data_IF_974647515965
#
_entry.id   IF_974647515965
#
_cell.length_a   1.000
_cell.length_b   1.000
_cell.length_c   1.000
_cell.angle_alpha   90.00
_cell.angle_beta   90.00
_cell.angle_gamma   90.00
#
_symmetry.space_group_name_H-M   'P 1'
#
loop_
_entity.id
_entity.type
_entity.pdbx_description
1 polymer ?
#
# COMPACT_ATOMS: atom_id res chain seq x y z
N UNK A 1 27.92 16.94 -26.60
CA UNK A 1 27.22 16.59 -27.53
C UNK A 1 25.90 17.26 -27.38
N UNK A 2 25.38 17.71 -28.84
CA UNK A 2 23.74 18.37 -29.52
C UNK A 2 22.60 17.45 -29.28
N UNK A 3 21.67 17.31 -28.77
CA UNK A 3 20.81 16.89 -28.52
C UNK A 3 19.50 17.79 -29.24
N UNK A 4 18.75 16.75 -29.94
CA UNK A 4 17.88 17.63 -30.44
C UNK A 4 15.91 17.76 -29.30
N UNK A 5 15.65 19.34 -30.01
CA UNK A 5 14.20 18.78 -29.60
C UNK A 5 12.98 17.93 -30.43
N UNK A 6 12.38 17.68 -29.87
CA UNK A 6 11.38 16.62 -30.71
C UNK A 6 10.02 16.82 -30.81
N UNK A 7 9.64 17.41 -29.43
CA UNK A 7 8.38 18.01 -28.80
C UNK A 7 8.08 19.05 -28.12
N UNK A 8 7.33 19.77 -27.86
CA UNK A 8 7.15 20.77 -26.49
C UNK A 8 6.01 20.49 -25.75
N UNK A 9 6.22 20.91 -24.26
CA UNK A 9 4.80 20.63 -23.03
C UNK A 9 4.44 22.24 -23.48
N UNK A 10 2.64 21.78 -23.57
CA UNK A 10 1.66 22.36 -22.98
C UNK A 10 1.23 22.14 -21.31
N UNK A 11 1.20 23.32 -21.10
CA UNK A 11 0.91 22.67 -19.66
C UNK A 11 0.42 24.38 -18.65
N UNK A 12 -0.56 24.13 -17.98
CA UNK A 12 -0.93 25.15 -17.50
C UNK A 12 -0.22 25.88 -15.88
N UNK A 13 1.55 25.53 -15.94
CA UNK A 13 2.10 25.58 -15.35
C UNK A 13 2.99 26.32 -16.23
N UNK A 14 3.73 27.69 -15.94
CA UNK A 14 4.37 28.61 -16.64
C UNK A 14 5.33 28.52 -15.77
N UNK A 15 5.65 28.47 -14.20
CA UNK A 15 6.88 28.67 -13.24
C UNK A 15 7.17 27.37 -12.74
N UNK A 16 8.14 26.88 -12.65
CA UNK A 16 8.43 25.87 -11.44
C UNK A 16 7.59 25.93 -10.52
N UNK A 17 6.88 24.68 -10.31
CA UNK A 17 5.92 24.55 -8.46
C UNK A 17 6.59 23.11 -8.44
N UNK A 18 6.05 22.59 -7.20
CA UNK A 18 6.30 21.33 -6.78
C UNK A 18 5.62 20.25 -7.50
N UNK A 19 7.07 19.34 -8.30
CA UNK A 19 6.89 17.93 -8.84
C UNK A 19 5.23 17.38 -8.50
N UNK A 20 5.03 16.97 -7.38
CA UNK A 20 3.93 16.23 -6.75
C UNK A 20 2.44 17.07 -7.47
N UNK A 21 2.30 18.37 -7.21
CA UNK A 21 1.97 19.38 -7.65
C UNK A 21 0.98 19.10 -9.21
N UNK A 22 2.42 19.31 -9.75
CA UNK A 22 2.32 19.60 -11.17
C UNK A 22 2.09 17.72 -11.98
N UNK A 23 1.95 16.64 -11.12
CA UNK A 23 1.96 15.52 -11.74
C UNK A 23 0.36 15.54 -11.41
N UNK A 24 -0.02 16.18 -10.62
CA UNK A 24 -1.52 16.34 -10.61
C UNK A 24 -2.72 16.27 -11.50
N UNK A 25 -1.81 16.73 -12.49
CA UNK A 25 -2.31 17.36 -13.84
C UNK A 25 -2.06 17.30 -15.34
N UNK A 26 -3.50 17.09 -16.18
CA UNK A 26 -2.98 16.78 -17.55
C UNK A 26 -2.13 17.84 -18.16
N UNK A 27 -1.31 17.00 -18.67
CA UNK A 27 -0.29 17.93 -19.86
C UNK A 27 -0.50 17.58 -21.58
N UNK A 28 -0.09 18.52 -22.20
CA UNK A 28 0.17 17.92 -23.45
C UNK A 28 1.21 18.14 -24.14
N UNK A 29 1.87 16.74 -24.79
CA UNK A 29 3.17 16.71 -25.52
C UNK A 29 2.76 17.28 -26.90
N UNK A 30 3.03 18.06 -27.81
CA UNK A 30 2.96 18.85 -28.67
C UNK A 30 4.12 18.19 -29.75
N UNK A 31 4.33 17.08 -30.40
CA UNK A 31 5.39 16.65 -30.98
C UNK A 31 5.55 17.37 -32.32
N UNK A 32 6.46 17.67 -33.05
CA UNK A 32 7.29 19.06 -34.05
C UNK A 32 6.83 17.67 -35.31
N UNK A 33 6.60 18.12 -36.90
CA UNK A 33 5.82 17.52 -37.73
C UNK A 33 6.77 16.30 -38.41
N UNK A 34 8.42 17.21 -38.42
CA UNK A 34 8.97 16.11 -39.04
C UNK A 34 9.48 14.41 -37.88
N UNK A 35 8.78 14.71 -36.65
CA UNK A 35 8.93 13.57 -35.91
C UNK A 35 7.34 12.27 -35.82
N UNK A 36 6.82 12.93 -36.42
CA UNK A 36 4.78 12.58 -36.28
C UNK A 36 5.32 11.06 -36.88
N UNK A 37 5.93 10.37 -37.73
CA UNK A 37 5.71 9.05 -38.00
C UNK A 37 6.63 8.45 -36.55
N UNK A 38 7.03 8.85 -36.33
CA UNK A 38 7.94 8.37 -34.90
C UNK A 38 6.81 7.55 -33.52
N UNK A 39 5.52 8.23 -33.96
CA UNK A 39 4.20 7.91 -32.99
C UNK A 39 3.74 6.77 -33.67
N UNK A 40 3.54 6.06 -34.48
CA UNK A 40 3.56 4.62 -35.15
C UNK A 40 3.46 3.64 -34.15
N UNK A 41 2.01 3.31 -33.85
CA UNK A 41 1.32 2.49 -32.33
C UNK A 41 1.58 3.36 -31.28
N UNK A 42 1.71 4.22 -30.73
CA UNK A 42 2.02 4.74 -29.45
C UNK A 42 0.58 4.57 -28.42
N UNK A 43 -0.04 4.77 -29.16
CA UNK A 43 -1.64 4.13 -28.41
C UNK A 43 -1.83 3.33 -28.22
N UNK A 44 -0.64 1.93 -28.25
CA UNK A 44 -0.63 0.42 -27.99
C UNK A 44 0.26 0.51 -26.41
N UNK A 45 0.62 1.76 -26.01
CA UNK A 45 1.15 1.75 -24.42
C UNK A 45 0.13 2.51 -23.85
N UNK A 46 -0.45 2.02 -23.03
CA UNK A 46 -0.92 3.03 -21.79
C UNK A 46 -0.09 4.07 -20.75
N UNK A 47 1.32 4.02 -20.84
CA UNK A 47 2.57 4.46 -20.50
C UNK A 47 3.90 4.69 -21.17
N UNK A 48 4.51 5.85 -21.03
CA UNK A 48 5.20 6.84 -21.58
C UNK A 48 6.14 7.34 -20.43
N UNK A 49 7.69 7.12 -21.17
CA UNK A 49 8.34 7.60 -20.72
C UNK A 49 9.08 8.75 -21.21
N UNK A 50 9.13 9.85 -20.66
CA UNK A 50 9.42 11.10 -21.64
C UNK A 50 10.58 11.79 -21.31
N UNK A 51 11.40 11.79 -21.66
CA UNK A 51 12.80 12.76 -21.51
C UNK A 51 12.48 14.27 -22.29
N UNK A 52 12.52 14.76 -21.05
CA UNK A 52 12.66 16.49 -21.10
C UNK A 52 13.82 17.35 -20.93
N UNK A 53 14.07 18.52 -21.23
CA UNK A 53 15.21 19.37 -20.90
C UNK A 53 14.62 21.02 -20.14
N UNK A 54 15.28 20.36 -18.43
CA UNK A 54 14.93 21.68 -17.76
C UNK A 54 15.40 23.32 -18.42
N UNK A 55 14.76 23.58 -19.31
CA UNK A 55 15.56 24.75 -19.97
C UNK A 55 15.26 26.01 -19.09
N UNK A 56 14.73 26.22 -17.72
CA UNK A 56 14.91 27.54 -17.47
C UNK A 56 16.10 26.99 -15.57
N UNK A 57 16.82 25.51 -16.20
CA UNK A 57 17.65 25.33 -14.73
C UNK A 57 18.88 25.45 -15.11
N UNK A 58 19.47 26.80 -14.42
CA UNK A 58 20.80 27.26 -14.14
C UNK A 58 21.65 27.08 -13.44
N UNK A 59 22.77 26.48 -13.47
CA UNK A 59 24.23 26.06 -12.57
C UNK A 59 23.46 24.77 -11.91
N UNK A 60 24.42 24.19 -11.11
CA UNK A 60 24.54 23.59 -10.40
C UNK A 60 25.37 23.39 -9.02
N UNK A 61 25.11 22.38 -7.89
CA UNK A 61 25.47 22.57 -6.57
C UNK A 61 25.32 20.30 -6.48
N UNK A 62 27.16 20.75 -6.68
CA UNK A 62 26.86 19.05 -5.96
C UNK A 62 26.67 18.62 -4.81
N UNK A 63 26.98 18.75 -3.94
CA UNK A 63 26.42 19.10 -2.77
C UNK A 63 25.51 20.28 -1.70
N UNK A 64 24.59 19.89 -2.12
CA UNK A 64 22.91 20.74 -1.65
C UNK A 64 22.39 20.60 -0.64
N UNK A 65 21.51 21.39 0.07
CA UNK A 65 19.92 21.02 0.66
C UNK A 65 18.83 20.95 -0.48
N UNK A 66 18.99 19.94 -0.32
CA UNK A 66 17.08 19.46 -1.85
C UNK A 66 16.29 19.71 -0.34
N UNK A 67 14.52 19.78 -2.05
CA UNK A 67 13.42 20.73 -1.45
C UNK A 67 12.93 19.68 -0.52
N UNK A 68 13.19 18.07 -0.11
CA UNK A 68 13.00 17.52 1.08
C UNK A 68 14.22 16.52 1.77
N UNK A 69 14.35 16.95 2.85
CA UNK A 69 15.48 16.15 3.53
C UNK A 69 16.74 17.05 3.51
N UNK A 70 17.98 16.38 3.86
CA UNK A 70 19.36 17.23 4.64
C UNK A 70 19.97 16.78 3.21
N UNK A 71 21.32 17.79 3.15
CA UNK A 71 22.21 17.84 2.17
C UNK A 71 22.60 16.43 1.94
N UNK A 72 22.82 16.79 0.72
CA UNK A 72 23.30 15.43 -0.39
C UNK A 72 23.70 15.96 -1.54
N UNK A 73 24.83 14.35 -2.15
CA UNK A 73 24.99 14.74 -3.51
C UNK A 73 23.91 14.78 -4.49
N UNK A 74 24.40 15.50 -5.45
CA UNK A 74 23.39 15.50 -6.47
C UNK A 74 22.93 14.40 -7.31
N UNK A 75 23.42 13.73 -7.14
CA UNK A 75 23.01 12.60 -8.34
C UNK A 75 22.39 11.70 -7.33
N UNK A 76 22.29 11.62 -6.02
CA UNK A 76 21.25 10.77 -5.02
C UNK A 76 19.91 11.52 -5.07
N UNK A 77 19.79 12.53 -6.20
CA UNK A 77 18.49 13.16 -5.94
C UNK A 77 17.82 13.67 -7.66
N UNK A 78 16.66 14.12 -7.64
CA UNK A 78 16.03 14.41 -8.53
C UNK A 78 16.00 15.75 -8.85
N UNK A 79 16.97 16.66 -8.24
CA UNK A 79 17.21 18.03 -8.29
C UNK A 79 17.25 18.16 -10.20
N UNK A 80 16.67 19.38 -10.58
CA UNK A 80 16.95 20.02 -11.73
C UNK A 80 17.99 20.57 -12.19
N UNK A 81 18.69 20.79 -11.07
CA UNK A 81 19.96 21.88 -11.47
C UNK A 81 21.17 20.84 -11.67
N UNK A 82 21.01 20.38 -12.71
CA UNK A 82 22.05 19.16 -12.74
C UNK A 82 23.10 20.08 -14.09
N UNK A 83 24.52 18.97 -14.18
CA UNK A 83 25.10 19.36 -15.33
C UNK A 83 24.64 19.18 -16.58
N UNK A 84 23.65 18.20 -17.19
CA UNK A 84 22.92 18.14 -18.03
C UNK A 84 21.50 17.88 -17.22
N UNK A 85 20.84 18.85 -17.57
CA UNK A 85 19.37 18.88 -17.03
C UNK A 85 17.95 18.38 -17.98
N UNK A 86 18.35 16.97 -17.63
CA UNK A 86 17.19 16.12 -18.23
C UNK A 86 16.45 15.52 -17.15
N UNK A 87 15.47 15.61 -17.32
CA UNK A 87 13.95 15.07 -16.39
C UNK A 87 13.59 13.81 -17.26
N UNK A 88 13.31 12.79 -16.37
CA UNK A 88 12.32 11.70 -17.05
C UNK A 88 11.30 11.29 -16.25
N UNK A 89 10.32 11.05 -16.81
CA UNK A 89 8.78 10.95 -16.12
C UNK A 89 7.89 10.02 -16.84
N UNK A 90 7.54 8.94 -16.24
CA UNK A 90 6.41 8.66 -16.59
C UNK A 90 5.40 8.56 -16.60
N UNK A 91 4.50 8.84 -17.52
CA UNK A 91 3.14 9.60 -17.90
C UNK A 91 2.29 8.58 -18.38
N UNK A 92 0.64 8.26 -17.76
CA UNK A 92 -0.06 7.79 -18.37
C UNK A 92 -0.54 8.34 -19.95
N UNK A 93 -0.46 7.58 -20.90
CA UNK A 93 -1.25 8.37 -22.06
C UNK A 93 -2.70 8.33 -21.68
N UNK A 94 -3.17 9.65 -22.26
CA UNK A 94 -4.72 9.13 -22.10
C UNK A 94 -5.25 9.18 -23.15
N UNK A 95 -5.12 9.74 -24.43
CA UNK A 95 -5.22 10.11 -25.96
C UNK A 95 -4.49 10.34 -26.57
N UNK A 96 -4.05 9.86 -27.87
CA UNK A 96 -3.47 11.24 -28.91
C UNK A 96 -4.33 11.80 -29.77
N UNK A 97 -4.53 12.78 -30.17
CA UNK A 97 -5.06 13.10 -31.85
C UNK A 97 -3.86 14.32 -32.13
N UNK A 98 -3.62 13.80 -33.32
CA UNK A 98 -2.42 13.74 -34.53
C UNK A 98 -0.95 13.86 -33.89
N UNK A 99 -0.50 15.30 -33.88
CA UNK A 99 0.36 15.57 -32.97
C UNK A 99 0.40 15.71 -31.47
N UNK A 100 -0.31 15.72 -30.90
CA UNK A 100 -0.66 15.81 -29.68
C UNK A 100 -0.89 14.51 -28.79
N UNK A 101 -0.20 14.43 -28.21
CA UNK A 101 -0.12 13.14 -26.75
C UNK A 101 -0.33 13.98 -25.29
N UNK A 102 -1.85 13.91 -25.12
CA UNK A 102 -2.60 14.39 -23.76
C UNK A 102 -2.08 13.56 -23.05
N UNK A 103 -1.72 13.51 -21.97
CA UNK A 103 -0.97 13.12 -20.74
C UNK A 103 -1.34 13.11 -19.69
N UNK A 104 -1.19 12.38 -18.54
CA UNK A 104 -1.40 12.68 -16.74
C UNK A 104 -0.24 12.45 -16.15
N UNK A 105 0.47 12.78 -14.94
CA UNK A 105 1.65 12.26 -14.29
C UNK A 105 3.27 13.36 -15.15
N UNK A 106 2.71 14.42 -15.56
CA UNK A 106 4.26 14.73 -16.32
C UNK A 106 4.42 16.19 -14.93
N UNK A 107 5.88 16.21 -15.07
CA UNK A 107 6.13 17.27 -14.13
C UNK A 107 6.98 18.05 -14.90
N UNK A 108 6.21 18.86 -16.23
CA UNK A 108 6.75 19.55 -16.74
C UNK A 108 6.07 20.88 -16.77
N UNK A 109 7.09 22.02 -16.95
CA UNK A 109 6.73 23.42 -17.39
C UNK A 109 6.31 23.62 -18.42
N UNK A 110 5.07 24.40 -19.03
CA UNK A 110 4.95 25.07 -20.39
C UNK A 110 5.93 25.31 -20.99
N UNK A 111 6.27 25.10 -22.47
CA UNK A 111 7.36 25.10 -22.81
C UNK A 111 8.94 24.64 -22.96
N UNK A 112 8.61 23.29 -22.07
CA UNK A 112 9.71 22.80 -21.90
C UNK A 112 9.93 21.53 -22.95
N UNK A 113 11.20 21.83 -23.88
CA UNK A 113 11.39 21.03 -24.51
C UNK A 113 11.38 19.11 -24.40
N UNK A 114 10.83 18.46 -24.99
CA UNK A 114 11.07 17.15 -24.54
C UNK A 114 12.12 16.78 -26.17
N UNK A 115 13.02 15.63 -25.83
CA UNK A 115 14.12 15.19 -26.62
C UNK A 115 14.40 13.59 -26.93
N UNK A 116 13.11 13.02 -25.84
CA UNK A 116 12.92 11.33 -26.10
C UNK A 116 11.52 11.35 -25.38
N UNK A 117 10.83 9.85 -26.29
CA UNK A 117 9.48 9.34 -25.67
C UNK A 117 10.03 8.08 -26.01
N UNK A 118 9.66 7.15 -24.82
CA UNK A 118 9.94 5.84 -25.12
C UNK A 118 8.35 4.78 -24.27
N UNK A 119 8.43 3.56 -25.05
CA UNK A 119 7.08 2.90 -24.31
C UNK A 119 7.73 2.38 -23.15
N UNK A 120 7.03 3.04 -22.13
CA UNK A 120 6.97 2.09 -20.75
C UNK A 120 6.88 0.55 -20.80
N UNK A 121 7.87 -0.08 -20.13
CA UNK A 121 8.59 -1.50 -20.44
C UNK A 121 8.29 -2.33 -18.38
N UNK A 122 7.53 -2.35 -18.19
CA UNK A 122 8.15 -3.19 -16.50
C UNK A 122 9.10 -3.73 -16.51
N UNK A 123 9.43 -4.96 -17.68
CA UNK A 123 10.20 -5.50 -17.64
C UNK A 123 11.76 -4.80 -18.09
N UNK A 124 11.80 -3.76 -18.22
CA UNK A 124 12.98 -3.17 -19.07
C UNK A 124 13.14 -1.77 -17.64
N UNK A 125 11.89 -1.21 -17.33
CA UNK A 125 12.44 -0.09 -16.73
C UNK A 125 12.34 -0.01 -15.23
N UNK A 126 11.49 -1.27 -14.63
CA UNK A 126 12.02 -1.53 -13.35
C UNK A 126 12.96 -2.57 -13.06
N UNK A 127 13.61 -2.12 -11.87
CA UNK A 127 15.10 -2.67 -11.43
C UNK A 127 15.16 -4.37 -11.40
N UNK A 128 15.90 -4.79 -12.15
CA UNK A 128 15.82 -6.11 -12.24
C UNK A 128 15.71 -7.23 -10.62
N UNK A 129 15.01 -7.98 -10.42
CA UNK A 129 14.35 -8.16 -9.34
C UNK A 129 15.48 -9.72 -9.13
N UNK A 130 16.81 -9.03 -9.28
CA UNK A 130 17.35 -10.30 -8.11
C UNK A 130 18.03 -10.42 -6.78
N UNK A 131 17.27 -8.75 -5.94
CA UNK A 131 17.06 -8.88 -5.06
C UNK A 131 15.79 -9.89 -3.95
N UNK A 132 14.77 -9.99 -5.14
CA UNK A 132 13.64 -10.71 -4.42
C UNK A 132 13.81 -11.89 -3.62
N UNK A 133 15.11 -12.66 -4.69
CA UNK A 133 15.36 -14.11 -4.17
C UNK A 133 16.21 -13.85 -2.38
N UNK A 134 16.17 -12.81 -1.92
CA UNK A 134 17.04 -12.82 -0.56
C UNK A 134 15.69 -12.54 0.54
N UNK A 135 14.23 -12.31 0.01
CA UNK A 135 13.35 -11.67 0.55
C UNK A 135 12.05 -11.98 -0.17
N UNK A 136 10.77 -12.28 0.07
CA UNK A 136 9.92 -12.13 -0.25
C UNK A 136 9.28 -10.99 -0.76
N UNK A 137 9.40 -10.25 0.46
CA UNK A 137 8.97 -8.86 1.10
C UNK A 137 9.55 -7.55 0.24
N UNK A 138 10.51 -8.33 -0.18
CA UNK A 138 11.59 -6.81 -0.98
C UNK A 138 10.39 -5.96 -1.33
N UNK A 139 9.90 -5.69 -2.33
CA UNK A 139 8.99 -4.88 -2.69
C UNK A 139 8.24 -4.11 -1.58
N UNK A 140 7.62 -4.67 -0.75
CA UNK A 140 6.73 -4.34 0.48
C UNK A 140 7.32 -3.38 1.45
N UNK A 141 8.73 -3.90 1.96
CA UNK A 141 10.16 -3.39 2.75
C UNK A 141 10.31 -1.70 1.98
N UNK A 142 10.27 -1.73 0.90
CA UNK A 142 11.12 -0.58 -0.24
C UNK A 142 9.49 0.23 0.14
N UNK A 143 8.18 -0.18 -0.33
CA UNK A 143 7.19 1.00 -0.45
C UNK A 143 6.76 1.27 1.42
N UNK A 144 7.32 0.73 2.49
CA UNK A 144 7.12 1.11 3.76
C UNK A 144 8.49 1.85 4.03
N UNK A 145 9.44 1.58 3.60
CA UNK A 145 10.67 2.56 3.78
C UNK A 145 10.42 3.99 2.99
N UNK A 146 10.05 3.82 2.21
CA UNK A 146 9.77 5.37 1.11
C UNK A 146 8.57 6.00 1.49
N UNK A 147 7.83 5.49 2.44
CA UNK A 147 6.15 5.73 2.72
C UNK A 147 5.53 5.81 1.65
N UNK A 148 5.82 4.90 0.62
CA UNK A 148 4.62 4.65 -0.48
C UNK A 148 3.49 4.26 -0.28
N UNK A 149 2.41 4.92 0.51
CA UNK A 149 1.19 4.34 0.79
C UNK A 149 -0.11 4.24 -0.17
N UNK A 150 -0.29 4.90 -1.25
CA UNK A 150 -0.63 4.31 -1.88
C UNK A 150 -0.29 3.23 -2.60
N UNK A 151 0.59 2.86 -3.34
CA UNK A 151 1.03 1.95 -3.75
C UNK A 151 0.65 0.59 -2.51
N UNK A 152 1.03 0.73 -1.38
CA UNK A 152 0.28 -0.54 -0.37
C UNK A 152 -1.28 -0.62 -0.36
N UNK A 153 -1.65 0.88 -0.40
CA UNK A 153 -3.09 0.48 0.03
C UNK A 153 -3.65 -0.43 -1.59
N UNK A 154 -3.08 -0.51 -2.65
CA UNK A 154 -3.88 -1.28 -4.22
C UNK A 154 -3.16 -2.29 -3.59
N UNK A 155 -1.82 -2.36 -3.39
CA UNK A 155 -1.47 -3.99 -2.82
C UNK A 155 -2.68 -4.48 -1.99
N UNK A 156 -2.51 -4.18 -0.94
CA UNK A 156 -3.47 -4.56 0.10
C UNK A 156 -4.80 -4.76 -0.58
N UNK A 157 -5.56 -3.90 -1.38
CA UNK A 157 -6.67 -4.25 -1.79
C UNK A 157 -6.87 -5.65 -3.03
N UNK A 158 -5.56 -5.99 -3.46
CA UNK A 158 -5.35 -6.84 -3.90
C UNK A 158 -5.93 -8.68 -2.83
N UNK A 159 -5.09 -8.13 -2.12
CA UNK A 159 -5.68 -9.05 -0.88
C UNK A 159 -7.40 -9.25 -0.51
N UNK A 160 -7.45 -8.21 -0.25
CA UNK A 160 -8.66 -7.71 0.49
C UNK A 160 -9.83 -7.58 -0.42
N UNK A 161 -9.63 -7.32 -1.66
CA UNK A 161 -10.77 -7.59 -2.76
C UNK A 161 -11.73 -6.49 -3.02
N UNK A 162 -11.24 -5.46 -2.32
CA UNK A 162 -12.50 -3.86 -2.43
C UNK A 162 -11.20 -2.79 -1.89
N UNK A 163 -11.23 -1.62 -1.85
CA UNK A 163 -11.00 -0.54 -1.02
C UNK A 163 -11.89 0.05 -0.17
N UNK A 164 -11.62 0.16 1.08
CA UNK A 164 -11.75 0.48 2.02
C UNK A 164 -11.56 1.39 3.10
N UNK A 165 -12.18 2.10 3.98
CA UNK A 165 -11.78 2.69 4.85
C UNK A 165 -10.92 2.85 5.95
N UNK A 166 -11.17 1.57 6.64
CA UNK A 166 -10.63 0.70 7.65
C UNK A 166 -9.53 -0.25 6.96
N UNK A 167 -8.89 -0.86 5.86
CA UNK A 167 -8.30 -1.31 5.31
C UNK A 167 -6.97 -0.40 5.04
N UNK A 168 -7.53 1.26 4.92
CA UNK A 168 -6.32 1.92 4.21
C UNK A 168 -6.06 2.47 5.97
N UNK A 169 -7.14 2.81 6.91
CA UNK A 169 -6.36 2.48 8.04
C UNK A 169 -5.44 1.67 8.58
N UNK A 170 -5.65 0.27 8.07
CA UNK A 170 -4.50 -0.85 8.82
C UNK A 170 -3.05 -0.21 7.91
N UNK A 171 -3.45 0.21 6.68
CA UNK A 171 -1.98 0.00 5.65
C UNK A 171 -1.21 1.45 6.45
N UNK A 172 -2.16 2.57 6.81
CA UNK A 172 -1.93 3.61 7.40
C UNK A 172 -1.02 3.17 8.65
N UNK A 173 -1.49 2.60 9.70
CA UNK A 173 -0.81 1.98 11.06
C UNK A 173 0.13 1.53 11.18
N UNK A 174 0.54 0.34 10.33
CA UNK A 174 1.07 -0.49 9.75
C UNK A 174 2.46 0.08 9.53
N UNK A 175 2.07 1.15 8.37
CA UNK A 175 3.42 1.29 7.65
C UNK A 175 4.13 2.90 8.56
N UNK A 176 3.18 3.27 8.95
CA UNK A 176 4.09 4.09 10.30
C UNK A 176 4.55 3.18 11.57
N UNK A 177 3.80 2.03 12.27
CA UNK A 177 4.74 1.66 13.01
C UNK A 177 6.19 0.84 12.79
N UNK A 178 6.26 0.40 11.29
CA UNK A 178 7.34 -0.43 10.97
C UNK A 178 8.27 0.61 10.90
N UNK A 179 7.95 1.78 9.87
CA UNK A 179 8.55 2.84 10.25
C UNK A 179 9.50 3.67 11.41
N UNK A 180 8.69 3.76 12.08
CA UNK A 180 8.71 4.07 13.75
C UNK A 180 10.16 3.06 14.30
N UNK A 181 9.55 1.54 14.32
CA UNK A 181 9.99 0.59 15.16
C UNK A 181 11.65 -0.03 14.30
N UNK A 182 11.81 1.11 13.37
CA UNK A 182 13.16 0.31 12.33
C UNK A 182 13.11 -1.02 11.76
N UNK A 183 11.50 -1.83 12.15
CA UNK A 183 11.61 -3.10 11.81
C UNK A 183 11.20 -3.75 10.52
N UNK A 184 11.82 -4.50 10.18
CA UNK A 184 10.99 -5.25 9.04
C UNK A 184 10.94 -6.96 9.17
N UNK A 185 10.08 -7.14 8.52
CA UNK A 185 9.75 -8.75 8.63
C UNK A 185 9.94 -9.51 8.05
N UNK A 186 10.38 -10.72 8.22
CA UNK A 186 11.04 -12.01 7.45
C UNK A 186 10.46 -13.43 7.33
N UNK A 187 9.21 -12.98 7.80
CA UNK A 187 8.21 -14.45 8.19
C UNK A 187 8.30 -15.11 9.07
N UNK A 188 9.13 -14.87 10.30
CA UNK A 188 9.19 -15.33 11.20
C UNK A 188 8.44 -15.02 12.52
N UNK A 189 8.03 -14.76 13.69
CA UNK A 189 7.33 -14.46 14.93
C UNK A 189 8.12 -12.88 15.63
N UNK A 190 9.33 -12.64 14.94
CA UNK A 190 10.19 -11.65 15.53
C UNK A 190 9.65 -10.45 15.91
N UNK A 191 8.25 -10.14 14.84
CA UNK A 191 7.94 -8.57 14.19
C UNK A 191 6.17 -9.57 14.81
N UNK A 192 5.88 -9.16 15.75
CA UNK A 192 4.71 -9.28 16.19
C UNK A 192 3.14 -8.15 16.18
N UNK A 193 1.88 -8.90 15.73
CA UNK A 193 1.00 -7.66 15.84
C UNK A 193 0.15 -8.20 16.56
N UNK A 194 -0.31 -7.34 17.41
CA UNK A 194 -1.93 -7.81 18.29
C UNK A 194 -3.34 -6.88 18.13
N UNK A 195 -3.71 -7.63 17.19
CA UNK A 195 -5.04 -7.01 16.43
C UNK A 195 -6.56 -7.21 17.49
N UNK A 196 -7.28 -6.00 18.10
CA UNK A 196 -8.24 -6.24 19.01
C UNK A 196 -9.53 -6.13 18.10
N UNK A 197 -9.72 -6.99 16.60
CA UNK A 197 -10.51 -6.75 16.05
C UNK A 197 -10.50 -7.54 15.05
N UNK A 198 -11.65 -8.27 14.40
CA UNK A 198 -11.62 -9.20 13.10
C UNK A 198 -12.74 -8.26 11.99
N UNK A 199 -11.67 -7.18 11.55
CA UNK A 199 -12.14 -6.80 10.37
C UNK A 199 -11.19 -6.42 9.46
N UNK A 200 -11.42 -5.56 8.07
CA UNK A 200 -10.56 -5.20 7.34
C UNK A 200 -9.42 -4.55 7.68
N UNK A 201 -9.36 -3.31 8.89
CA UNK A 201 -8.00 -3.03 9.57
C UNK A 201 -6.87 -4.17 9.64
N UNK A 202 -7.34 -5.60 10.06
CA UNK A 202 -6.75 -6.24 10.56
C UNK A 202 -6.33 -6.98 9.08
N UNK A 203 -6.53 -6.63 8.08
CA UNK A 203 -6.05 -7.33 6.51
C UNK A 203 -4.91 -6.51 6.11
N UNK A 204 -5.16 -4.95 6.45
CA UNK A 204 -4.43 -3.93 5.71
C UNK A 204 -2.79 -4.52 7.10
N UNK A 205 -3.36 -4.45 7.89
CA UNK A 205 -1.72 -4.89 8.83
C UNK A 205 -1.24 -6.09 8.81
N UNK A 206 -2.10 -6.77 8.48
CA UNK A 206 -0.98 -8.54 8.05
C UNK A 206 -0.67 -7.75 6.88
N UNK A 207 -1.26 -7.77 5.18
CA UNK A 207 -0.70 -6.89 4.22
C UNK A 207 0.71 -6.43 4.59
N UNK A 208 0.97 -5.66 4.82
CA UNK A 208 1.85 -4.09 5.47
C UNK A 208 3.20 -4.62 6.21
N UNK A 209 2.66 -4.99 7.53
CA UNK A 209 3.24 -5.56 8.56
C UNK A 209 3.74 -7.23 8.48
N UNK A 210 3.46 -7.67 7.42
CA UNK A 210 3.17 -9.48 7.18
C UNK A 210 3.51 -10.43 8.57
N UNK A 211 2.50 -9.72 9.37
CA UNK A 211 2.07 -10.17 10.93
C UNK A 211 0.78 -11.18 10.31
N UNK A 212 0.99 -12.63 9.93
CA UNK A 212 -0.24 -13.10 9.39
C UNK A 212 -0.31 -14.52 10.30
N UNK A 213 -1.64 -14.86 10.44
CA UNK A 213 -1.82 -15.99 11.39
C UNK A 213 -1.22 -17.41 11.00
N UNK A 214 -0.75 -17.80 9.66
CA UNK A 214 -0.13 -18.75 9.06
C UNK A 214 1.11 -18.73 9.94
N UNK A 215 1.95 -17.41 9.66
CA UNK A 215 3.37 -17.73 10.74
C UNK A 215 3.71 -17.30 11.89
N UNK A 216 2.38 -17.45 12.40
CA UNK A 216 2.51 -17.13 14.18
C UNK A 216 2.47 -15.74 14.81
N UNK A 217 2.70 -14.90 13.40
CA UNK A 217 2.89 -13.49 14.62
C UNK A 217 1.94 -12.42 14.24
N UNK A 218 0.57 -12.85 13.79
CA UNK A 218 -0.97 -12.26 14.10
C UNK A 218 -1.45 -12.59 15.32
N UNK A 219 -1.40 -11.72 16.72
CA UNK A 219 -2.48 -12.33 17.50
C UNK A 219 -3.61 -11.73 17.72
N UNK A 220 -4.46 -12.35 17.90
CA UNK A 220 -5.89 -11.76 17.92
C UNK A 220 -6.33 -11.82 19.05
N UNK A 221 -7.18 -10.46 19.55
CA UNK A 221 -7.73 -10.79 20.97
C UNK A 221 -8.74 -10.04 20.57
N UNK A 222 -9.98 -10.92 21.07
CA UNK A 222 -11.35 -10.60 20.46
C UNK A 222 -12.65 -9.39 20.77
N UNK A 223 -11.58 -8.46 21.21
CA UNK A 223 -11.61 -7.04 22.00
C UNK A 223 -13.13 -6.01 21.49
N UNK A 224 -13.55 -6.43 20.33
CA UNK A 224 -14.13 -5.48 19.41
C UNK A 224 -13.58 -4.17 18.95
N UNK A 225 -12.35 -3.74 19.54
CA UNK A 225 -11.62 -2.72 19.39
C UNK A 225 -11.03 -2.37 17.42
N UNK A 226 -11.11 -1.39 17.30
CA UNK A 226 -10.44 -0.63 16.11
C UNK A 226 -8.82 -0.36 16.78
N UNK A 227 -7.83 -1.57 16.72
CA UNK A 227 -6.49 -1.10 17.50
C UNK A 227 -5.47 -2.16 17.29
N UNK A 228 -4.27 -1.74 17.02
CA UNK A 228 -3.50 -2.96 17.26
C UNK A 228 -2.01 -2.47 17.98
N UNK A 229 -1.33 -3.35 18.56
CA UNK A 229 -0.44 -3.07 19.29
C UNK A 229 1.14 -3.70 18.25
N UNK A 230 1.72 -3.23 17.55
CA UNK A 230 3.21 -3.76 17.01
C UNK A 230 4.55 -3.52 18.42
N UNK A 231 4.85 -5.19 17.99
CA UNK A 231 5.79 -5.22 18.86
C UNK A 231 7.25 -6.38 18.08
N UNK A 232 8.74 -5.33 18.42
CA UNK A 232 9.87 -6.79 18.32
C UNK A 232 9.76 -7.51 19.47
N UNK A 233 9.31 -8.90 19.52
CA UNK A 233 10.00 -9.87 20.56
C UNK A 233 11.20 -9.47 21.73
N UNK A 234 12.31 -9.47 21.19
CA UNK A 234 13.50 -8.93 21.81
C UNK A 234 13.48 -7.74 22.55
N UNK A 235 12.35 -6.66 21.46
CA UNK A 235 12.64 -5.45 22.95
C UNK A 235 11.23 -5.10 22.45
N UNK A 236 10.04 -5.64 23.84
CA UNK A 236 9.04 -5.81 23.71
C UNK A 236 8.90 -4.13 24.25
N UNK A 237 9.39 -3.39 25.35
CA UNK A 237 9.40 -2.20 25.81
C UNK A 237 9.22 -1.28 24.74
N UNK A 238 9.25 -1.60 23.54
CA UNK A 238 9.26 -0.26 22.26
C UNK A 238 8.01 -0.24 21.80
N UNK A 239 6.85 -1.43 22.32
CA UNK A 239 5.74 -1.50 22.00
C UNK A 239 4.70 -0.33 21.32
N UNK A 240 4.55 -0.17 19.90
CA UNK A 240 3.35 0.98 19.35
C UNK A 240 2.32 0.47 19.63
N UNK A 241 1.46 0.66 20.30
CA UNK A 241 -0.33 0.77 19.98
C UNK A 241 -0.65 2.01 19.71
N UNK A 242 -1.24 1.70 18.61
CA UNK A 242 -2.50 2.59 17.73
C UNK A 242 -3.88 1.83 17.87
N UNK A 243 -4.98 3.01 18.31
CA UNK A 243 -6.45 2.62 18.27
C UNK A 243 -6.75 4.35 17.85
N UNK A 244 -8.09 3.49 17.39
CA UNK A 244 -9.01 4.78 16.59
C UNK A 244 -9.25 5.89 17.45
N UNK A 245 -9.62 6.92 17.58
CA UNK A 245 -9.68 7.99 18.81
C UNK A 245 -11.44 8.06 18.22
N UNK A 246 -11.44 8.07 17.24
CA UNK A 246 -13.30 8.66 16.88
C UNK A 246 -13.86 7.11 16.13
N UNK A 247 -14.40 6.66 16.50
CA UNK A 247 -15.34 5.15 15.60
C UNK A 247 -16.07 5.82 14.78
N UNK A 248 -17.16 7.16 14.41
CA UNK A 248 -18.05 7.39 14.31
C UNK A 248 -17.73 8.29 13.04
N UNK A 249 -16.28 8.70 12.75
CA UNK A 249 -15.62 9.70 11.96
C UNK A 249 -16.44 9.63 9.99
N UNK A 250 -16.68 8.29 10.39
CA UNK A 250 -17.73 8.13 8.96
C UNK A 250 -18.49 9.36 8.74
N UNK A 251 -19.30 8.95 9.67
CA UNK A 251 -20.73 9.58 9.73
C UNK A 251 -20.94 10.86 9.62
N UNK A 252 -19.91 11.08 10.39
CA UNK A 252 -19.42 12.90 10.67
C UNK A 252 -18.73 14.14 9.86
N UNK A 253 -18.04 13.02 8.54
CA UNK A 253 -16.64 13.68 7.83
C UNK A 253 -17.51 13.28 6.40
N UNK A 254 -17.97 12.00 6.41
CA UNK A 254 -18.55 11.58 4.96
C UNK A 254 -19.94 10.87 5.44
N UNK A 255 -21.18 11.81 5.35
CA UNK A 255 -22.94 11.54 5.89
C UNK A 255 -22.90 10.51 4.93
N UNK A 256 -23.01 10.71 3.84
CA UNK A 256 -23.74 10.23 2.29
C UNK A 256 -23.04 8.64 2.30
N UNK A 257 -21.80 8.86 2.80
CA UNK A 257 -20.92 7.53 2.68
C UNK A 257 -21.38 6.19 3.53
N UNK A 258 -21.75 6.71 5.12
CA UNK A 258 -22.55 6.19 6.06
C UNK A 258 -23.91 5.60 5.74
N UNK A 259 -24.43 6.52 5.05
CA UNK A 259 -26.32 6.78 4.83
C UNK A 259 -26.04 5.15 3.64
N UNK A 260 -25.18 5.99 2.67
CA UNK A 260 -25.31 3.99 1.77
C UNK A 260 -24.56 2.85 2.31
N UNK A 261 -23.99 2.97 3.29
CA UNK A 261 -23.51 1.61 3.96
C UNK A 261 -24.17 0.87 4.69
N UNK A 262 -25.06 1.90 5.61
CA UNK A 262 -26.24 1.07 6.41
C UNK A 262 -27.39 0.63 5.37
N UNK A 263 -27.50 1.11 4.40
CA UNK A 263 -28.94 1.17 3.45
C UNK A 263 -28.34 -0.37 2.45
N UNK A 264 -26.66 -0.28 1.99
CA UNK A 264 -26.50 -1.54 1.03
C UNK A 264 -25.82 -2.78 2.48
N UNK A 265 -25.24 -2.33 3.29
CA UNK A 265 -24.46 -3.68 4.29
C UNK A 265 -25.48 -3.77 4.94
N UNK A 266 -25.64 -2.68 6.24
CA UNK A 266 -26.26 -3.12 6.94
C UNK A 266 -27.85 -3.72 6.78
N UNK A 267 -28.47 -3.55 6.50
CA UNK A 267 -30.04 -2.91 5.98
C UNK A 267 -30.17 -4.39 4.49
N UNK A 268 -29.37 -4.57 3.88
CA UNK A 268 -29.15 -5.50 2.44
C UNK A 268 -30.11 -4.94 1.53
N UNK A 269 -30.64 -3.64 1.46
CA UNK A 269 -31.26 -3.11 0.57
C UNK A 269 -31.09 -2.17 -0.43
N UNK A 270 -30.07 -1.90 -0.74
CA UNK A 270 -29.12 -1.44 -1.61
C UNK A 270 -29.42 -2.04 -3.37
N UNK A 271 -30.01 -0.87 -4.28
CA UNK A 271 -29.84 -0.84 -6.30
C UNK A 271 -28.30 -1.22 -6.11
N UNK A 272 -28.44 -1.91 -7.27
CA UNK A 272 -27.06 -2.13 -7.78
C UNK A 272 -25.85 -0.52 -7.81
N UNK A 273 -27.07 0.17 -8.37
CA UNK A 273 -26.32 1.45 -8.49
C UNK A 273 -25.81 2.46 -7.23
N UNK A 274 -26.56 2.12 -6.13
CA UNK A 274 -26.22 2.52 -4.80
C UNK A 274 -25.04 1.78 -4.29
N UNK A 275 -24.79 0.16 -4.23
CA UNK A 275 -23.58 -0.07 -4.44
C UNK A 275 -22.25 0.28 -4.43
N UNK A 276 -22.15 0.40 -6.33
CA UNK A 276 -21.26 0.66 -7.22
C UNK A 276 -21.14 2.43 -6.70
N UNK A 277 -22.20 3.31 -6.41
CA UNK A 277 -21.91 4.57 -5.49
C UNK A 277 -21.10 4.28 -4.26
N UNK A 278 -21.23 3.93 -3.23
CA UNK A 278 -20.79 3.45 -2.31
C UNK A 278 -19.36 2.77 -2.59
N UNK A 279 -19.23 1.40 -3.18
CA UNK A 279 -17.80 1.43 -3.72
C UNK A 279 -16.77 2.29 -4.01
N UNK A 280 -17.13 3.49 -4.68
CA UNK A 280 -16.47 4.64 -5.19
C UNK A 280 -16.38 5.97 -4.19
N UNK A 281 -16.91 5.89 -3.35
CA UNK A 281 -16.96 6.99 -2.23
C UNK A 281 -15.93 5.89 -1.29
N UNK A 282 -16.39 4.99 -0.78
CA UNK A 282 -15.05 4.00 -0.01
C UNK A 282 -13.70 4.09 -0.36
N UNK A 283 -13.47 4.19 -1.99
CA UNK A 283 -12.70 4.29 -2.28
C UNK A 283 -11.77 5.68 -2.45
N UNK A 284 -12.67 6.48 -2.75
CA UNK A 284 -12.11 8.07 -2.41
C UNK A 284 -11.73 8.20 -1.27
N UNK A 285 -12.20 7.84 -0.25
CA UNK A 285 -12.40 7.89 1.39
C UNK A 285 -10.85 7.25 1.71
N UNK A 286 -10.69 6.09 1.37
CA UNK A 286 -9.46 5.43 1.63
C UNK A 286 -7.92 5.98 1.05
N UNK A 287 -8.15 6.27 -0.16
CA UNK A 287 -7.01 6.78 -0.78
C UNK A 287 -7.02 8.63 -0.11
N UNK A 288 -7.91 9.49 0.22
CA UNK A 288 -7.53 10.25 1.68
C UNK A 288 -7.35 10.05 2.96
N UNK A 289 -7.44 9.09 3.01
CA UNK A 289 -6.82 8.35 4.68
C UNK A 289 -5.44 8.05 4.68
N UNK A 290 -5.28 7.85 3.56
CA UNK A 290 -3.64 7.33 3.66
C UNK A 290 -2.78 8.66 2.92
N UNK A 291 -3.06 9.81 2.91
CA UNK A 291 -2.52 10.78 2.24
C UNK A 291 -2.57 11.88 3.49
N UNK A 292 -3.57 10.98 5.20
CA UNK A 292 -3.05 12.30 6.41
C UNK A 292 -1.94 11.71 6.93
N UNK A 293 -1.64 12.41 8.05
CA UNK A 293 -1.10 12.58 9.56
C UNK A 293 -1.49 11.17 10.08
N UNK A 294 -1.21 10.41 10.32
CA UNK A 294 -1.39 9.14 11.19
C UNK A 294 -2.14 9.70 12.88
N UNK A 295 -1.77 10.54 12.73
CA UNK A 295 -2.22 11.13 14.39
C UNK A 295 -3.24 11.74 14.10
N UNK A 296 -4.19 12.17 12.96
CA UNK A 296 -5.64 12.25 12.66
C UNK A 296 -6.77 11.36 13.00
N UNK A 297 -5.76 10.19 13.12
CA UNK A 297 -6.99 9.11 12.82
C UNK A 297 -6.69 8.10 14.39
N UNK A 298 -5.48 8.12 14.90
CA UNK A 298 -5.24 7.36 15.89
C UNK A 298 -4.62 8.39 17.09
N UNK A 299 -4.77 7.92 18.16
CA UNK A 299 -3.68 7.83 19.41
C UNK A 299 -2.84 6.66 19.55
N UNK A 300 -1.90 7.54 19.54
CA UNK A 300 -0.57 6.07 19.27
C UNK A 300 0.02 6.55 21.20
N UNK A 301 0.02 5.03 21.31
CA UNK A 301 0.59 4.91 23.05
C UNK A 301 2.21 4.31 22.39
N UNK A 302 3.63 4.97 22.70
CA UNK A 302 4.92 4.53 23.06
C UNK A 302 5.09 3.80 24.25
N UNK A 303 5.93 2.94 24.15
CA UNK A 303 6.27 1.84 25.03
C UNK A 303 5.10 1.09 25.68
N UNK A 304 3.72 0.27 24.84
CA UNK A 304 2.60 0.20 25.61
C UNK A 304 3.14 -1.22 26.09
N UNK A 305 2.90 -1.70 27.64
CA UNK A 305 2.57 -2.48 28.01
C UNK A 305 1.79 -3.05 27.38
N UNK A 306 2.37 -4.18 27.10
CA UNK A 306 1.54 -6.25 26.60
C UNK A 306 2.41 -7.38 26.94
N UNK A 307 1.30 -8.01 27.30
CA UNK A 307 1.44 -9.43 27.20
C UNK A 307 1.79 -10.63 26.39
N UNK A 308 2.75 -11.02 26.18
CA UNK A 308 2.88 -11.63 24.97
C UNK A 308 2.86 -13.20 24.97
N UNK A 309 2.09 -14.10 24.54
CA UNK A 309 2.48 -15.64 24.24
C UNK A 309 3.83 -16.02 23.71
N UNK A 310 4.36 -17.56 25.01
CA UNK A 310 5.09 -17.67 23.86
C UNK A 310 5.47 -18.02 22.10
N UNK A 311 6.73 -18.83 22.21
CA UNK A 311 6.72 -19.08 20.84
C UNK A 311 5.32 -20.07 20.26
N UNK A 312 5.66 -20.17 19.14
CA UNK A 312 4.40 -21.45 18.78
C UNK A 312 4.57 -22.46 19.14
N UNK A 313 4.22 -23.68 19.69
CA UNK A 313 4.74 -24.78 20.09
C UNK A 313 4.65 -25.95 18.74
N UNK A 314 5.46 -26.75 18.38
CA UNK A 314 5.46 -27.52 17.79
C UNK A 314 4.80 -28.71 18.40
N UNK A 315 4.07 -29.37 17.69
CA UNK A 315 2.79 -30.17 18.52
C UNK A 315 3.70 -31.87 17.50
N UNK A 316 3.07 -33.30 18.08
CA UNK A 316 3.26 -33.83 16.95
C UNK A 316 1.81 -34.71 16.29
N UNK A 317 2.14 -35.33 15.39
CA UNK A 317 1.24 -35.85 14.76
C UNK A 317 0.34 -37.15 15.33
N UNK A 318 -0.90 -37.04 15.54
CA UNK A 318 -1.83 -38.15 15.40
C UNK A 318 -2.73 -38.44 14.46
N UNK A 319 -2.98 -39.92 14.80
CA UNK A 319 -4.35 -40.69 13.63
C UNK A 319 -5.49 -40.65 13.81
N UNK A 320 -6.33 -40.43 13.43
CA UNK A 320 -8.25 -40.25 14.17
C UNK A 320 -8.38 -42.00 13.70
N UNK A 321 -8.62 -42.46 14.71
CA UNK A 321 -8.97 -43.87 15.04
C UNK A 321 -10.64 -43.93 13.91
N UNK A 322 -11.67 -43.00 13.95
CA UNK A 322 -12.58 -43.47 12.86
C UNK A 322 -12.18 -43.26 11.49
N UNK A 323 -11.89 -41.97 10.98
CA UNK A 323 -11.58 -41.34 9.18
C UNK A 323 -10.07 -41.29 8.85
N UNK A 324 -8.82 -41.97 9.55
CA UNK A 324 -7.69 -42.33 9.03
C UNK A 324 -6.88 -40.42 8.66
N UNK A 325 -7.66 -39.81 9.08
CA UNK A 325 -6.92 -38.01 8.70
C UNK A 325 -5.88 -38.15 9.93
N UNK A 326 -4.75 -37.62 9.43
CA UNK A 326 -3.84 -37.07 10.30
C UNK A 326 -4.03 -35.77 11.25
N UNK A 327 -4.09 -35.16 12.33
CA UNK A 327 -4.05 -34.32 12.50
C UNK A 327 -2.96 -33.69 14.06
N UNK A 328 -2.70 -32.71 14.44
CA UNK A 328 -1.90 -32.43 15.30
C UNK A 328 -2.63 -32.90 16.81
N UNK A 329 -1.60 -33.18 17.53
CA UNK A 329 -2.15 -34.46 19.00
C UNK A 329 -2.09 -33.26 20.08
N UNK A 330 -2.24 -32.04 19.89
CA UNK A 330 -3.04 -31.60 20.62
C UNK A 330 -4.62 -31.14 20.38
N UNK A 331 -4.74 -31.12 19.38
CA UNK A 331 -6.15 -30.82 18.71
C UNK A 331 -7.18 -32.78 18.89
N UNK A 332 -6.30 -33.55 18.77
CA UNK A 332 -6.93 -34.71 19.17
C UNK A 332 -7.83 -35.26 20.52
N UNK A 333 -8.79 -35.78 20.48
CA UNK A 333 -10.03 -35.91 21.37
C UNK A 333 -9.95 -37.78 22.56
N UNK A 334 -9.26 -37.72 23.23
CA UNK A 334 -9.20 -39.26 24.01
C UNK A 334 -10.71 -39.92 24.01
N UNK A 335 -11.11 -41.00 23.48
CA UNK A 335 -13.38 -41.29 23.70
C UNK A 335 -12.53 -43.06 23.39
N UNK A 336 -13.24 -43.30 24.38
CA UNK A 336 -13.62 -44.96 24.17
C UNK A 336 -12.31 -45.72 23.73
N UNK A 337 -11.21 -45.19 24.59
CA UNK A 337 -9.81 -45.70 23.80
C UNK A 337 -8.99 -45.63 22.89
N UNK A 338 -10.14 -44.57 22.13
CA UNK A 338 -9.24 -44.39 20.45
C UNK A 338 -8.98 -42.75 20.60
N UNK A 339 -7.96 -42.87 19.81
CA UNK A 339 -7.68 -40.96 19.66
C UNK A 339 -8.48 -40.63 18.64
N UNK A 340 -9.09 -39.70 18.76
CA UNK A 340 -10.17 -39.15 17.45
C UNK A 340 -9.87 -37.55 17.16
N UNK A 341 -10.14 -37.49 15.96
CA UNK A 341 -10.38 -35.81 15.85
C UNK A 341 -11.45 -35.37 16.06
N UNK A 342 -11.64 -33.85 16.01
CA UNK A 342 -12.82 -33.66 17.41
C UNK A 342 -14.33 -33.47 16.50
N UNK A 343 -14.56 -33.69 15.22
CA UNK A 343 -15.60 -33.92 14.17
C UNK A 343 -15.87 -35.20 14.44
N UNK A 344 -14.53 -36.13 14.33
CA UNK A 344 -15.12 -37.49 14.55
C UNK A 344 -15.74 -37.81 16.02
N UNK A 345 -14.59 -36.99 17.03
CA UNK A 345 -15.49 -37.02 18.34
C UNK A 345 -16.82 -36.61 19.26
N UNK A 346 -17.19 -35.80 17.58
CA UNK A 346 -18.32 -34.56 18.16
C UNK A 346 -18.25 -34.14 19.56
N UNK A 347 -17.06 -33.61 19.16
CA UNK A 347 -16.43 -32.87 20.59
C UNK A 347 -16.57 -30.94 20.30
N UNK A 348 -16.42 -30.03 21.27
CA UNK A 348 -16.59 -28.96 20.55
C UNK A 348 -15.45 -28.56 19.93
N UNK A 349 -15.38 -27.47 19.28
CA UNK A 349 -14.30 -26.95 18.75
C UNK A 349 -14.09 -25.39 18.56
N UNK A 350 -13.78 -23.74 18.23
CA UNK A 350 -13.68 -22.72 17.89
C UNK A 350 -13.44 -22.87 16.47
N UNK A 351 -14.26 -22.06 16.17
CA UNK A 351 -14.87 -21.30 15.07
C UNK A 351 -14.54 -19.85 14.64
N UNK A 352 -14.00 -18.92 13.89
CA UNK A 352 -14.47 -17.79 13.67
C UNK A 352 -15.10 -18.02 12.78
N UNK A 353 -16.11 -16.56 12.85
CA UNK A 353 -17.32 -16.66 11.80
C UNK A 353 -17.50 -15.01 11.87
N UNK A 354 -18.30 -14.62 11.02
CA UNK A 354 -18.83 -13.40 10.98
C UNK A 354 -19.41 -12.75 12.54
N UNK A 355 -19.34 -13.22 13.51
CA UNK A 355 -19.26 -13.23 14.94
C UNK A 355 -18.52 -12.90 15.48
N UNK A 356 -17.29 -13.42 15.06
CA UNK A 356 -15.80 -13.49 16.16
C UNK A 356 -15.81 -15.34 16.39
N UNK A 357 -15.02 -15.23 17.23
CA UNK A 357 -14.26 -16.87 17.83
C UNK A 357 -15.50 -17.33 18.50
N UNK A 358 -16.17 -18.35 18.03
CA UNK A 358 -17.66 -19.29 18.71
C UNK A 358 -17.01 -20.38 19.10
N UNK A 359 -17.30 -20.82 20.62
CA UNK A 359 -16.85 -22.26 20.57
C UNK A 359 -18.27 -23.02 19.81
N UNK A 360 -18.66 -24.12 18.83
CA UNK A 360 -19.54 -24.32 18.45
C UNK A 360 -19.29 -26.57 19.14
#
# INVERSE_FOLDING_TARGET
MKVKKIAEVRSKYKEPVGPDEMKKNRSIIEVEEEYLDGLDKIEDYEYLQILFYFHKSEGYDLISKRRKGSERGLFTSRSPRRPTPIGITTVELLKREGNKLHVYGLDAIDGTPVIDIKPYASFMDQPTLSLQKKTPRYRINKLIRYQNLHDLLLKTGELHGHYCPFLALGVLAAADALKRLAAENDGMEDLLAVVESNSCFSDGIQYVAGTTFGNNSLIYRDFGKTAVTFVKRENSSEALRYYLKDPDFIEREYPEAAELFKKVIAERRGSKKEQQKMKELWQEIAFEIIEADPDKYFKIEENAEIELPDYAPIFADAECSKCGERLMAAKAVQKDDKVLCRDCAESSYYQLDGSGIVEK
#
